data_IF_553228522969
#
_entry.id   IF_553228522969
#
_cell.length_a   1.000
_cell.length_b   1.000
_cell.length_c   1.000
_cell.angle_alpha   90.00
_cell.angle_beta   90.00
_cell.angle_gamma   90.00
#
_symmetry.space_group_name_H-M   'P 1'
#
loop_
_entity.id
_entity.type
_entity.pdbx_description
1 polymer ?
#
# COMPACT_ATOMS: atom_id res chain seq x y z
N UNK A 1 8.89 -10.87 -16.32
CA UNK A 1 9.25 -10.15 -15.58
C UNK A 1 9.22 -8.80 -15.80
N UNK A 2 9.59 -8.19 -14.21
CA UNK A 2 8.99 -6.60 -14.42
C UNK A 2 10.71 -6.12 -14.97
N UNK A 3 9.94 -5.38 -16.41
CA UNK A 3 11.39 -5.16 -17.51
C UNK A 3 12.39 -4.31 -16.45
N UNK A 4 13.75 -3.68 -16.46
CA UNK A 4 14.28 -2.75 -15.59
C UNK A 4 14.35 -2.85 -14.47
N UNK A 5 13.32 -4.02 -13.42
CA UNK A 5 13.51 -3.97 -12.35
C UNK A 5 15.40 -3.56 -11.58
N UNK A 6 16.00 -2.68 -10.89
CA UNK A 6 16.98 -2.90 -10.36
C UNK A 6 17.68 -3.97 -9.88
N UNK A 7 18.35 -4.42 -10.07
CA UNK A 7 19.50 -5.68 -9.19
C UNK A 7 18.83 -6.94 -9.94
N UNK A 8 18.06 -6.90 -11.20
CA UNK A 8 17.44 -8.44 -11.43
C UNK A 8 18.49 -8.66 -13.27
N UNK A 9 18.94 -9.74 -13.13
CA UNK A 9 19.72 -10.31 -14.55
C UNK A 9 18.76 -10.25 -15.64
N UNK A 10 18.62 -10.12 -17.19
CA UNK A 10 17.55 -10.25 -17.74
C UNK A 10 17.16 -12.06 -18.23
N UNK A 11 16.42 -12.14 -18.69
CA UNK A 11 16.98 -13.59 -19.10
C UNK A 11 17.66 -13.77 -20.82
N UNK A 12 18.31 -14.49 -20.95
CA UNK A 12 19.36 -14.78 -21.81
C UNK A 12 18.05 -15.11 -23.23
N UNK A 13 18.22 -14.50 -24.35
CA UNK A 13 17.66 -15.01 -25.61
C UNK A 13 16.54 -16.08 -25.87
N UNK A 14 17.76 -16.85 -25.66
CA UNK A 14 17.45 -18.46 -26.04
C UNK A 14 16.27 -18.99 -24.91
N UNK A 15 16.42 -18.41 -23.95
CA UNK A 15 14.77 -18.57 -22.99
C UNK A 15 13.65 -17.89 -23.04
N UNK A 16 13.78 -16.70 -23.60
CA UNK A 16 12.97 -15.50 -23.91
C UNK A 16 12.34 -16.24 -24.68
N UNK A 17 12.47 -16.66 -25.68
CA UNK A 17 11.95 -17.21 -27.02
C UNK A 17 11.05 -18.42 -26.40
N UNK A 18 11.19 -19.44 -25.54
CA UNK A 18 10.78 -20.17 -25.23
C UNK A 18 9.06 -19.66 -24.24
N UNK A 19 8.83 -18.78 -24.17
CA UNK A 19 7.87 -18.01 -23.66
C UNK A 19 7.09 -17.48 -24.37
N UNK A 20 5.68 -17.15 -24.33
CA UNK A 20 4.84 -15.74 -24.50
C UNK A 20 5.27 -14.72 -23.77
N UNK A 21 5.04 -13.57 -23.96
CA UNK A 21 5.03 -12.38 -23.03
C UNK A 21 3.90 -12.05 -22.57
N UNK A 22 3.93 -12.20 -21.54
CA UNK A 22 2.11 -11.24 -20.57
C UNK A 22 2.64 -10.39 -19.99
N UNK A 23 1.76 -9.10 -20.13
CA UNK A 23 1.64 -7.53 -19.44
C UNK A 23 0.66 -7.28 -18.61
N UNK A 24 0.84 -7.45 -17.25
CA UNK A 24 0.68 -7.45 -16.08
C UNK A 24 0.48 -5.81 -15.43
N UNK A 25 0.64 -4.97 -16.13
CA UNK A 25 0.97 -3.25 -16.15
C UNK A 25 0.38 -2.54 -15.21
N UNK A 26 -1.40 -2.64 -15.14
CA UNK A 26 -2.61 -2.28 -14.47
C UNK A 26 -2.83 -2.74 -14.21
N UNK A 27 -3.71 -3.31 -13.02
CA UNK A 27 -5.00 -3.83 -12.30
C UNK A 27 -5.87 -2.72 -12.52
N UNK A 28 -6.88 -3.68 -12.43
CA UNK A 28 -8.63 -2.55 -11.46
C UNK A 28 -8.61 -2.52 -10.38
N UNK A 29 -8.09 -1.57 -9.97
CA UNK A 29 -8.42 -1.47 -8.59
C UNK A 29 -9.69 -1.07 -8.34
N UNK A 30 -10.53 -1.03 -8.57
CA UNK A 30 -12.11 -0.58 -8.36
C UNK A 30 -12.71 -1.76 -7.93
N UNK A 31 -12.63 -2.86 -9.14
CA UNK A 31 -13.04 -4.46 -9.15
C UNK A 31 -11.79 -4.97 -8.21
N UNK A 32 -11.13 -5.12 -7.48
CA UNK A 32 -10.27 -5.42 -6.75
C UNK A 32 -10.89 -4.80 -5.38
N UNK A 33 -11.29 -3.70 -5.17
CA UNK A 33 -11.38 -3.06 -3.58
C UNK A 33 -12.78 -3.39 -3.43
N UNK A 34 -13.80 -3.90 -4.47
CA UNK A 34 -14.87 -4.17 -4.68
C UNK A 34 -15.04 -5.94 -3.78
N UNK A 35 -14.19 -6.25 -4.65
CA UNK A 35 -13.93 -7.75 -4.12
C UNK A 35 -13.88 -7.95 -2.56
N UNK A 36 -12.53 -7.12 -2.41
CA UNK A 36 -12.16 -6.73 -0.97
C UNK A 36 -12.89 -6.58 0.22
N UNK A 37 -13.66 -5.46 -0.14
CA UNK A 37 -15.01 -5.24 0.45
C UNK A 37 -16.36 -6.22 0.55
N UNK A 38 -16.33 -6.58 -0.73
CA UNK A 38 -17.32 -7.62 -0.21
C UNK A 38 -16.47 -9.31 0.94
N UNK A 39 -15.36 -9.20 0.72
CA UNK A 39 -14.40 -10.67 1.55
C UNK A 39 -14.81 -10.11 2.83
N UNK A 40 -14.73 -8.88 3.06
CA UNK A 40 -14.93 -7.91 4.98
C UNK A 40 -16.11 -8.00 5.55
N UNK A 41 -17.11 -8.26 4.62
CA UNK A 41 -18.68 -8.85 4.60
C UNK A 41 -19.68 -6.83 4.36
N UNK A 42 -18.97 -6.34 3.56
CA UNK A 42 -20.17 -4.97 3.31
C UNK A 42 -21.07 -5.08 1.76
N UNK A 43 -21.97 -4.78 1.88
CA UNK A 43 -23.53 -4.73 1.51
C UNK A 43 -23.23 -3.77 0.43
N UNK A 44 -23.20 -2.36 0.48
CA UNK A 44 -22.74 -1.37 -0.30
C UNK A 44 -21.38 -1.30 -0.95
N UNK A 45 -20.57 -2.64 -1.05
CA UNK A 45 -19.48 -2.73 -1.82
C UNK A 45 -19.04 -1.83 -2.87
N UNK A 46 -19.70 -1.91 -3.99
CA UNK A 46 -19.88 -0.85 -5.13
C UNK A 46 -19.25 0.63 -5.00
N UNK A 47 -20.58 0.72 -4.41
CA UNK A 47 -20.60 2.20 -3.82
C UNK A 47 -19.34 2.65 -3.11
N UNK A 48 -18.57 2.13 -1.87
CA UNK A 48 -17.59 2.33 -1.34
C UNK A 48 -16.44 2.27 -1.87
N UNK A 49 -16.21 1.04 -3.02
CA UNK A 49 -15.06 1.14 -4.02
C UNK A 49 -14.85 2.14 -4.80
N UNK A 50 -15.99 2.73 -5.20
CA UNK A 50 -15.40 3.93 -6.41
C UNK A 50 -15.16 5.08 -5.70
N UNK A 51 -16.20 5.29 -4.49
CA UNK A 51 -15.74 6.40 -3.24
C UNK A 51 -13.81 6.55 -2.85
N UNK A 52 -13.95 4.92 -2.34
CA UNK A 52 -12.12 4.82 -2.34
C UNK A 52 -11.50 5.18 -2.69
N UNK A 53 -11.54 4.21 -4.35
CA UNK A 53 -10.73 4.34 -5.54
C UNK A 53 -10.66 5.78 -6.37
N UNK A 54 -11.95 7.09 -5.93
CA UNK A 54 -11.82 8.38 -6.31
C UNK A 54 -10.59 9.03 -5.07
N UNK A 55 -10.78 8.82 -3.91
CA UNK A 55 -10.60 9.62 -2.98
C UNK A 55 -8.92 9.40 -3.09
N UNK A 56 -8.62 8.11 -3.21
CA UNK A 56 -7.20 7.62 -2.70
C UNK A 56 -6.22 8.32 -4.48
N UNK A 57 -6.81 8.04 -5.55
CA UNK A 57 -6.55 9.04 -6.33
C UNK A 57 -6.23 10.53 -6.33
N UNK A 58 -7.17 10.93 -6.18
CA UNK A 58 -7.06 12.55 -5.60
C UNK A 58 -5.90 12.38 -4.73
N UNK A 59 -5.99 12.07 -3.58
CA UNK A 59 -4.79 12.25 -2.72
C UNK A 59 -3.51 11.86 -3.04
N UNK A 60 -3.34 10.84 -4.66
CA UNK A 60 -2.18 10.86 -5.16
C UNK A 60 -1.95 11.98 -6.12
N UNK A 61 -3.09 12.99 -6.52
CA UNK A 61 -2.84 13.79 -7.58
C UNK A 61 -2.39 15.23 -6.76
N UNK A 62 -2.90 15.70 -5.64
CA UNK A 62 -3.27 16.96 -4.82
C UNK A 62 -2.24 16.97 -3.59
N UNK A 63 -1.85 15.82 -3.25
CA UNK A 63 -0.75 15.67 -2.03
C UNK A 63 0.56 16.04 -2.57
N UNK A 64 1.76 17.00 -2.24
CA UNK A 64 2.54 16.79 -2.32
C UNK A 64 3.57 15.15 -2.44
N UNK A 65 4.38 15.28 -3.45
CA UNK A 65 5.53 14.24 -3.53
C UNK A 65 6.09 13.90 -2.84
N UNK A 66 6.39 12.74 -2.11
CA UNK A 66 6.83 12.21 -0.14
C UNK A 66 7.61 10.93 -1.03
N UNK A 67 8.47 10.48 -0.84
CA UNK A 67 8.58 9.03 -0.52
C UNK A 67 7.92 8.26 -0.18
N UNK A 68 8.43 8.52 1.46
CA UNK A 68 6.99 7.61 2.27
C UNK A 68 5.65 7.32 1.88
N UNK A 69 5.02 7.89 1.12
CA UNK A 69 3.54 8.02 0.73
C UNK A 69 3.33 6.83 -0.49
N UNK A 70 2.87 5.78 -0.21
CA UNK A 70 2.61 4.11 -0.76
C UNK A 70 0.77 4.31 -1.24
N UNK A 71 1.75 4.46 -2.45
CA UNK A 71 0.15 4.40 -3.12
C UNK A 71 -0.38 3.19 -4.60
N UNK A 72 0.15 2.30 -4.05
CA UNK A 72 0.56 0.48 -4.76
C UNK A 72 -0.91 -0.47 -3.60
N UNK A 73 -1.11 -0.93 -4.01
CA UNK A 73 -2.08 -2.47 -4.38
C UNK A 73 -1.86 -2.55 -2.45
N UNK A 74 -1.28 -2.92 -2.10
CA UNK A 74 -0.52 -3.53 -0.60
C UNK A 74 -1.24 -2.31 0.60
N UNK A 75 -0.91 -1.25 0.15
CA UNK A 75 -1.59 0.16 1.47
C UNK A 75 -2.87 -0.19 1.08
N UNK A 76 -3.51 -0.01 0.03
CA UNK A 76 -5.17 -0.39 0.18
C UNK A 76 -5.87 -1.53 0.82
N UNK A 77 -4.82 -2.60 0.49
CA UNK A 77 -5.31 -4.16 1.12
C UNK A 77 -5.17 -3.40 2.62
N UNK A 78 -3.96 -3.47 3.40
CA UNK A 78 -3.77 -2.61 4.80
C UNK A 78 -5.06 -2.01 5.05
N UNK A 79 -5.30 -1.14 4.60
CA UNK A 79 -6.72 -0.31 4.79
C UNK A 79 -8.38 -0.84 4.95
N UNK A 80 -8.26 -1.81 3.60
CA UNK A 80 -9.85 -2.41 3.66
C UNK A 80 -9.83 -3.88 4.59
N UNK A 81 -8.26 -4.01 5.39
CA UNK A 81 -8.92 -5.49 6.50
C UNK A 81 -9.29 -4.76 7.69
N UNK A 82 -8.60 -3.27 7.72
CA UNK A 82 -8.83 -2.51 9.16
C UNK A 82 -9.81 -2.14 9.24
N UNK A 83 -10.61 -1.73 7.95
CA UNK A 83 -12.07 -1.18 7.66
C UNK A 83 -13.29 -2.60 7.90
N UNK A 84 -13.06 -3.64 7.51
CA UNK A 84 -13.62 -4.92 7.80
C UNK A 84 -13.85 -5.31 9.22
N UNK A 85 -11.83 -5.27 9.62
CA UNK A 85 -12.08 -5.21 11.10
C UNK A 85 -12.92 -4.54 12.28
N UNK A 86 -13.22 -3.22 11.64
CA UNK A 86 -14.03 -2.66 13.10
C UNK A 86 -15.75 -2.36 12.09
N UNK A 87 -15.82 -2.79 11.31
CA UNK A 87 -16.90 -2.94 10.87
C UNK A 87 -17.32 -4.44 11.49
N UNK A 88 -17.23 -5.64 12.11
CA UNK A 88 -16.40 -6.73 12.29
C UNK A 88 -17.41 -6.50 14.57
N UNK A 89 -16.31 -5.16 14.17
CA UNK A 89 -16.62 -4.44 16.05
C UNK A 89 -17.84 -3.90 15.93
N UNK A 90 -18.51 -2.89 14.67
CA UNK A 90 -19.51 -2.15 14.95
C UNK A 90 -20.29 -2.67 13.98
N UNK A 91 -21.11 -3.57 13.67
CA UNK A 91 -22.84 -3.93 13.27
C UNK A 91 -23.14 -2.88 12.37
N UNK A 92 -24.09 -2.37 13.55
CA UNK A 92 -24.96 -1.47 13.26
C UNK A 92 -24.92 -0.10 12.35
N UNK A 93 -23.15 -0.02 12.50
CA UNK A 93 -22.89 1.23 12.01
C UNK A 93 -23.09 1.43 10.50
N UNK A 94 -23.38 2.54 9.94
CA UNK A 94 -23.79 2.58 8.34
C UNK A 94 -22.15 3.09 7.78
N UNK A 95 -22.44 1.90 6.52
CA UNK A 95 -21.16 1.67 6.49
C UNK A 95 -20.40 2.72 5.35
N UNK A 96 -21.03 3.97 4.76
CA UNK A 96 -20.43 4.78 4.55
C UNK A 96 -19.72 5.96 5.24
N UNK A 97 -20.17 5.88 6.70
CA UNK A 97 -19.38 6.34 7.62
C UNK A 97 -17.82 5.17 7.71
N UNK A 98 -17.53 4.07 7.62
CA UNK A 98 -16.42 3.17 7.38
C UNK A 98 -15.63 4.01 6.73
N UNK A 99 -15.39 4.73 5.45
CA UNK A 99 -14.83 6.11 4.94
C UNK A 99 -14.42 6.98 5.51
N UNK A 100 -15.10 7.43 6.40
CA UNK A 100 -14.68 8.55 7.28
C UNK A 100 -14.32 8.04 8.86
N UNK A 101 -14.02 6.56 8.97
CA UNK A 101 -13.58 5.81 10.00
C UNK A 101 -12.52 5.46 9.90
N UNK A 102 -11.77 6.09 8.63
CA UNK A 102 -10.04 6.33 8.25
C UNK A 102 -9.46 7.43 9.09
N UNK A 103 -10.69 8.52 8.80
CA UNK A 103 -9.95 9.87 9.90
C UNK A 103 -10.60 9.61 11.29
N UNK A 104 -11.64 8.38 11.63
CA UNK A 104 -11.94 8.33 13.06
C UNK A 104 -11.32 7.62 13.67
N UNK A 105 -10.43 6.84 12.65
CA UNK A 105 -9.14 5.52 12.93
C UNK A 105 -7.78 6.46 14.03
N UNK A 106 -7.76 7.24 12.88
CA UNK A 106 -6.86 8.51 12.69
C UNK A 106 -7.13 9.42 14.34
N UNK A 107 -8.05 9.43 14.78
CA UNK A 107 -8.77 10.60 15.71
C UNK A 107 -9.08 9.49 16.96
N UNK A 108 -9.68 8.51 16.73
CA UNK A 108 -9.83 7.33 17.86
C UNK A 108 -8.66 6.39 18.43
N UNK A 109 -7.45 6.16 17.27
CA UNK A 109 -6.32 5.80 18.12
C UNK A 109 -5.31 6.14 19.23
N UNK A 110 -5.72 7.46 19.58
CA UNK A 110 -5.51 8.35 20.52
C UNK A 110 -3.50 8.16 20.72
N UNK A 111 -2.86 6.83 19.92
CA UNK A 111 -1.61 7.45 20.02
C UNK A 111 -1.10 8.72 19.77
N UNK A 112 -0.55 9.15 20.07
CA UNK A 112 0.22 10.53 19.66
C UNK A 112 1.02 10.31 18.59
N UNK A 113 1.28 10.76 17.17
CA UNK A 113 1.98 10.62 16.38
C UNK A 113 3.33 10.58 17.20
N UNK A 114 4.29 9.57 17.06
CA UNK A 114 5.68 9.44 17.45
C UNK A 114 6.64 9.94 16.61
N UNK A 115 6.32 11.32 16.45
CA UNK A 115 7.88 11.69 15.75
C UNK A 115 8.93 11.77 16.63
N UNK A 116 9.88 10.60 16.14
CA UNK A 116 11.26 10.75 16.89
C UNK A 116 11.74 11.72 15.68
N UNK A 117 12.30 13.18 16.09
CA UNK A 117 12.82 13.84 15.74
C UNK A 117 14.37 13.54 15.60
N UNK A 118 14.87 12.70 14.46
CA UNK A 118 16.06 12.33 14.30
C UNK A 118 16.82 13.32 14.16
N UNK A 119 17.67 13.34 14.68
CA UNK A 119 18.99 14.32 14.31
C UNK A 119 19.61 13.83 12.99
N UNK A 120 19.64 14.45 11.60
CA UNK A 120 20.26 14.18 10.61
C UNK A 120 21.96 13.61 10.57
N UNK A 121 22.74 14.21 11.91
CA UNK A 121 23.93 14.22 12.39
C UNK A 121 24.16 12.73 12.86
N UNK A 122 23.36 12.07 13.93
CA UNK A 122 23.22 11.40 14.33
C UNK A 122 22.77 9.64 14.33
N UNK A 123 22.57 10.00 13.00
CA UNK A 123 21.91 8.00 12.39
C UNK A 123 22.26 8.45 10.88
N UNK A 124 23.01 7.14 10.17
CA UNK A 124 23.23 7.42 9.23
C UNK A 124 22.27 6.90 7.94
N UNK A 125 22.55 7.22 7.21
CA UNK A 125 21.09 6.79 5.90
C UNK A 125 20.88 4.85 5.76
N UNK A 126 22.13 4.25 5.72
CA UNK A 126 22.29 2.98 6.13
C UNK A 126 21.52 2.72 7.47
N UNK A 127 21.70 3.26 8.79
CA UNK A 127 20.75 2.92 10.02
C UNK A 127 19.29 3.31 9.71
N UNK A 128 18.80 4.40 8.80
CA UNK A 128 17.81 4.74 8.51
C UNK A 128 17.13 4.14 7.63
N UNK A 129 17.56 3.95 6.35
CA UNK A 129 17.10 2.42 5.29
C UNK A 129 17.43 1.15 5.22
N UNK A 130 18.27 1.10 5.85
CA UNK A 130 18.56 -0.13 5.48
C UNK A 130 19.99 -0.11 4.32
N UNK A 131 20.59 -1.32 4.28
CA UNK A 131 21.50 -1.57 3.46
C UNK A 131 22.00 -2.86 2.92
N UNK A 132 22.51 -2.65 1.38
CA UNK A 132 22.72 -4.20 0.75
C UNK A 132 24.34 -4.23 1.12
N UNK A 133 24.23 -5.41 1.90
CA UNK A 133 25.87 -6.21 2.28
C UNK A 133 26.52 -6.00 0.84
N UNK A 134 27.72 -5.40 0.81
CA UNK A 134 28.33 -5.97 -0.54
C UNK A 134 29.03 -6.98 -1.09
N UNK A 135 29.16 -7.97 0.41
CA UNK A 135 29.95 -9.48 0.53
C UNK A 135 28.30 -10.58 0.03
N UNK A 136 27.50 -10.21 0.60
CA UNK A 136 26.22 -11.09 0.63
C UNK A 136 25.51 -10.95 -0.65
N UNK A 137 25.30 -9.92 -0.87
CA UNK A 137 24.34 -9.32 -1.49
C UNK A 137 22.74 -9.53 -1.00
N UNK A 138 22.63 -9.42 0.44
CA UNK A 138 21.67 -9.62 1.16
C UNK A 138 21.50 -8.07 1.58
N UNK A 139 19.73 -7.79 1.54
CA UNK A 139 19.64 -6.59 2.14
C UNK A 139 19.41 -6.79 3.99
N UNK A 140 19.95 -5.86 4.70
CA UNK A 140 19.84 -5.67 5.99
C UNK A 140 19.36 -4.58 6.61
N UNK A 141 17.92 -4.65 7.25
CA UNK A 141 17.25 -3.63 7.72
C UNK A 141 17.74 -2.65 8.88
N UNK A 142 17.68 -1.09 8.18
CA UNK A 142 18.02 -0.27 9.18
C UNK A 142 17.62 -0.18 10.73
N UNK A 143 18.00 -0.06 11.69
CA UNK A 143 17.71 0.03 12.82
C UNK A 143 16.46 0.62 13.50
#
# INVERSE_FOLDING_TARGET
MNPGYAGRTELPENLKTLFRPCAMVVPDIELICEIMLIAEGFIDSRSLARKFVTLYTLCRELLSKQDHYDWGLRAIKSVLVVAGSLKRGDKTRPEDQILKTLNKTYMNMKHKPVWNDLNPKAVTTDELFGFIQHATREWKDGK
#
